data_IF_443396346019
#
_entry.id   IF_443396346019
#
_cell.length_a   1.000
_cell.length_b   1.000
_cell.length_c   1.000
_cell.angle_alpha   90.00
_cell.angle_beta   90.00
_cell.angle_gamma   90.00
#
_symmetry.space_group_name_H-M   'P 1'
#
loop_
_entity.id
_entity.type
_entity.pdbx_description
1 polymer ?
#
# COMPACT_ATOMS: atom_id res chain seq x y z
N UNK A 1 47.35 65.09 -28.29
CA UNK A 1 48.04 64.81 -26.97
C UNK A 1 48.15 63.37 -26.88
N UNK A 2 49.89 62.58 -26.97
CA UNK A 2 49.90 61.58 -26.60
C UNK A 2 50.02 61.17 -25.80
N UNK A 3 49.91 61.82 -24.30
CA UNK A 3 49.36 61.06 -23.91
C UNK A 3 48.29 60.81 -23.17
N UNK A 4 47.30 60.79 -23.70
CA UNK A 4 45.53 60.85 -23.45
C UNK A 4 45.81 59.18 -24.83
N UNK A 5 46.36 59.46 -25.47
CA UNK A 5 46.07 58.05 -26.34
C UNK A 5 46.89 56.68 -25.89
N UNK A 6 48.08 56.56 -25.20
CA UNK A 6 48.71 56.10 -24.13
C UNK A 6 48.00 55.46 -23.24
N UNK A 7 47.45 56.48 -22.55
CA UNK A 7 46.34 55.82 -21.19
C UNK A 7 45.03 54.95 -22.03
N UNK A 8 44.61 55.57 -23.15
CA UNK A 8 43.58 55.14 -23.29
C UNK A 8 43.88 53.75 -24.03
N UNK A 9 44.83 53.37 -24.54
CA UNK A 9 45.61 51.92 -25.05
C UNK A 9 45.67 51.02 -23.75
N UNK A 10 46.50 51.73 -22.89
CA UNK A 10 46.52 51.17 -21.34
C UNK A 10 45.14 50.13 -20.86
N UNK A 11 44.38 51.41 -21.16
CA UNK A 11 42.91 50.92 -20.22
C UNK A 11 42.24 49.89 -21.30
N UNK A 12 42.27 49.93 -22.63
CA UNK A 12 41.90 48.63 -23.75
C UNK A 12 43.04 47.62 -23.54
N UNK A 13 44.17 47.43 -23.39
CA UNK A 13 45.08 46.34 -22.70
C UNK A 13 44.69 45.66 -21.38
N UNK A 14 44.37 46.41 -20.59
CA UNK A 14 43.57 45.57 -19.27
C UNK A 14 41.97 45.42 -19.26
N UNK A 15 41.49 45.50 -20.09
CA UNK A 15 39.91 45.46 -20.22
C UNK A 15 40.46 44.08 -20.91
N UNK A 16 41.01 42.90 -22.06
CA UNK A 16 41.52 42.71 -23.17
C UNK A 16 41.91 41.66 -22.28
N UNK A 17 42.85 41.67 -21.34
CA UNK A 17 43.92 40.97 -20.71
C UNK A 17 42.68 40.21 -19.41
N UNK A 18 41.39 40.79 -18.76
CA UNK A 18 40.56 40.61 -18.31
C UNK A 18 39.52 39.68 -18.57
N UNK A 19 39.04 40.19 -19.82
CA UNK A 19 37.94 39.11 -20.62
C UNK A 19 38.97 37.90 -21.01
N UNK A 20 40.37 37.64 -21.33
CA UNK A 20 40.96 36.61 -21.24
C UNK A 20 40.93 35.52 -20.10
N UNK A 21 41.46 36.19 -18.80
CA UNK A 21 41.68 35.25 -17.84
C UNK A 21 39.95 35.05 -17.26
N UNK A 22 39.17 35.90 -17.68
CA UNK A 22 37.35 35.00 -17.70
C UNK A 22 36.98 34.03 -18.35
N UNK A 23 37.83 34.13 -19.55
CA UNK A 23 37.63 33.12 -20.27
C UNK A 23 38.51 31.51 -19.90
N UNK A 24 39.64 31.58 -19.39
CA UNK A 24 40.24 30.81 -18.71
C UNK A 24 39.66 30.24 -17.60
N UNK A 25 38.93 31.54 -16.61
CA UNK A 25 38.02 30.71 -15.64
C UNK A 25 36.54 29.91 -15.78
N UNK A 26 36.07 30.72 -17.13
CA UNK A 26 34.98 29.41 -17.68
C UNK A 26 34.87 28.41 -18.16
N UNK A 27 36.26 28.21 -18.67
CA UNK A 27 37.32 27.19 -19.17
C UNK A 27 36.82 25.83 -17.64
N UNK A 28 37.94 26.19 -16.89
CA UNK A 28 37.91 25.65 -15.83
C UNK A 28 36.53 25.28 -14.98
N UNK A 29 35.80 26.08 -15.18
CA UNK A 29 34.67 25.91 -14.32
C UNK A 29 33.92 24.32 -15.55
N UNK A 30 34.24 24.12 -16.84
CA UNK A 30 33.59 23.57 -17.68
C UNK A 30 34.37 22.12 -17.26
N UNK A 31 35.77 22.21 -17.52
CA UNK A 31 36.60 21.13 -16.97
C UNK A 31 36.28 20.78 -15.62
N UNK A 32 35.59 21.42 -14.65
CA UNK A 32 35.95 20.50 -13.56
C UNK A 32 34.11 19.70 -12.94
N UNK A 33 33.46 19.35 -14.37
CA UNK A 33 33.15 18.72 -15.06
C UNK A 33 32.82 17.80 -15.47
N UNK A 34 33.57 17.35 -16.23
CA UNK A 34 34.33 16.91 -17.50
C UNK A 34 36.19 16.48 -17.05
N UNK A 35 35.95 15.45 -18.12
CA UNK A 35 37.41 15.00 -17.40
C UNK A 35 38.94 15.34 -18.51
N UNK A 36 38.77 16.63 -19.12
CA UNK A 36 39.66 17.26 -19.57
C UNK A 36 40.49 18.61 -18.98
N UNK A 37 41.85 18.25 -18.74
CA UNK A 37 42.93 19.14 -18.92
C UNK A 37 43.09 20.39 -19.10
N UNK A 38 43.35 21.53 -18.84
CA UNK A 38 43.62 23.07 -19.27
C UNK A 38 44.59 23.31 -19.38
N UNK A 39 45.20 24.32 -20.17
CA UNK A 39 46.50 24.79 -19.84
C UNK A 39 46.38 25.82 -19.35
N UNK A 40 45.70 26.51 -18.22
CA UNK A 40 46.10 27.45 -17.42
C UNK A 40 47.29 28.06 -17.38
N UNK A 41 48.01 27.51 -16.90
CA UNK A 41 49.03 27.79 -16.50
C UNK A 41 50.28 28.47 -17.55
N UNK A 42 49.85 27.35 -18.95
CA UNK A 42 50.15 28.12 -19.94
C UNK A 42 49.91 29.39 -20.32
N UNK A 43 48.93 29.84 -20.49
CA UNK A 43 47.89 30.51 -20.99
C UNK A 43 48.22 32.09 -19.89
N UNK A 44 48.54 31.51 -18.19
CA UNK A 44 49.14 32.94 -17.80
C UNK A 44 50.74 33.57 -18.02
N UNK A 45 51.28 32.39 -18.21
CA UNK A 45 52.84 32.94 -18.77
C UNK A 45 52.78 33.61 -20.31
N UNK A 46 52.27 32.90 -20.72
CA UNK A 46 51.83 33.87 -22.27
C UNK A 46 51.23 35.31 -22.33
N UNK A 47 50.08 35.06 -21.03
CA UNK A 47 50.03 36.56 -20.60
C UNK A 47 50.61 37.50 -20.22
N UNK A 48 51.28 37.48 -19.40
CA UNK A 48 52.97 37.79 -18.87
C UNK A 48 53.89 38.49 -19.57
N UNK A 49 53.87 37.30 -20.72
CA UNK A 49 55.16 37.84 -22.00
C UNK A 49 54.32 38.94 -23.05
N UNK A 50 53.03 39.12 -22.76
CA UNK A 50 52.42 40.13 -23.97
C UNK A 50 52.05 39.10 -25.19
N UNK A 51 51.77 38.15 -24.70
CA UNK A 51 51.63 37.36 -26.08
C UNK A 51 50.36 36.71 -26.34
N UNK A 52 49.69 37.44 -26.93
CA UNK A 52 48.15 37.68 -26.89
C UNK A 52 47.40 36.64 -28.18
N UNK A 53 48.77 36.31 -29.23
CA UNK A 53 48.22 34.98 -30.21
C UNK A 53 48.54 33.43 -29.36
N UNK A 54 49.16 33.55 -28.70
CA UNK A 54 49.56 32.35 -28.28
C UNK A 54 48.53 32.06 -26.85
N UNK A 55 48.22 33.05 -26.42
CA UNK A 55 47.11 33.04 -25.28
C UNK A 55 46.03 32.41 -26.29
N UNK A 56 45.20 32.97 -27.04
CA UNK A 56 44.09 32.98 -28.22
C UNK A 56 44.12 31.54 -28.53
N UNK A 57 45.26 31.02 -29.34
CA UNK A 57 45.61 29.61 -29.58
C UNK A 57 46.12 28.65 -28.73
N UNK A 58 45.99 28.65 -27.71
CA UNK A 58 45.87 27.75 -26.90
C UNK A 58 44.32 27.80 -25.77
N UNK A 59 43.80 28.62 -25.75
CA UNK A 59 42.41 28.62 -25.07
C UNK A 59 41.66 27.72 -26.57
N UNK A 60 41.85 28.16 -27.57
CA UNK A 60 40.97 27.50 -28.97
C UNK A 60 41.15 26.18 -28.89
N UNK A 61 42.46 25.54 -28.48
CA UNK A 61 43.07 24.01 -28.45
C UNK A 61 42.39 23.49 -27.33
N UNK A 62 42.68 24.25 -25.98
CA UNK A 62 41.89 23.58 -25.07
C UNK A 62 40.53 23.00 -25.08
N UNK A 63 39.71 24.21 -25.83
CA UNK A 63 38.09 24.30 -26.15
C UNK A 63 37.68 23.10 -26.96
N UNK A 64 38.64 22.95 -28.23
CA UNK A 64 38.81 21.64 -29.04
C UNK A 64 38.98 20.51 -28.61
N UNK A 65 39.70 20.70 -27.44
CA UNK A 65 40.14 19.09 -26.80
C UNK A 65 38.22 18.58 -25.66
N UNK A 66 38.62 19.46 -24.98
CA UNK A 66 37.36 19.21 -24.20
C UNK A 66 35.87 19.12 -25.13
N UNK A 67 35.95 19.73 -26.19
CA UNK A 67 34.71 19.18 -26.74
C UNK A 67 34.65 17.67 -27.38
N UNK A 68 36.22 17.38 -27.76
CA UNK A 68 35.95 15.86 -28.48
C UNK A 68 35.86 15.23 -27.04
N UNK A 69 36.54 15.67 -25.95
CA UNK A 69 36.53 14.64 -24.48
C UNK A 69 35.27 14.18 -24.42
N UNK A 70 34.42 15.15 -24.11
CA UNK A 70 32.79 15.02 -24.05
C UNK A 70 32.13 14.93 -24.86
N UNK A 71 32.52 14.22 -26.30
CA UNK A 71 31.61 13.53 -27.29
C UNK A 71 32.29 12.66 -27.25
N UNK A 72 33.20 11.76 -27.11
CA UNK A 72 34.14 10.28 -26.68
C UNK A 72 32.81 10.00 -25.61
N UNK A 73 33.20 10.71 -24.08
CA UNK A 73 32.32 10.30 -23.22
C UNK A 73 30.37 9.96 -23.33
N UNK A 74 30.16 11.01 -24.20
CA UNK A 74 28.64 10.83 -24.28
C UNK A 74 28.60 9.56 -25.10
N UNK A 75 29.66 9.62 -26.35
CA UNK A 75 29.23 7.91 -27.19
C UNK A 75 29.61 6.78 -26.42
N UNK A 76 30.36 6.68 -25.36
CA UNK A 76 31.12 5.64 -24.52
C UNK A 76 29.34 5.10 -23.64
N UNK A 77 29.07 6.43 -22.90
CA UNK A 77 28.53 6.09 -21.76
C UNK A 77 26.72 5.80 -22.51
N UNK A 78 26.58 6.24 -23.81
CA UNK A 78 25.18 6.35 -24.39
C UNK A 78 25.39 4.68 -24.97
N UNK A 79 26.47 3.95 -25.21
CA UNK A 79 26.60 3.07 -25.81
C UNK A 79 26.90 1.62 -24.64
N UNK A 80 26.83 2.19 -23.92
CA UNK A 80 27.44 0.96 -22.39
C UNK A 80 25.77 0.89 -21.85
N UNK A 81 24.82 2.33 -21.71
CA UNK A 81 23.28 2.05 -21.44
C UNK A 81 22.33 1.36 -22.60
N UNK A 82 22.60 1.72 -23.55
CA UNK A 82 22.31 0.60 -24.43
C UNK A 82 22.90 -0.79 -24.32
N UNK A 83 23.71 -1.22 -24.76
CA UNK A 83 24.13 -2.44 -24.01
C UNK A 83 23.48 -3.05 -22.90
N UNK A 84 23.18 -2.62 -21.65
CA UNK A 84 22.63 -2.49 -20.66
C UNK A 84 21.28 -2.75 -20.64
N UNK A 85 20.51 -1.64 -21.55
CA UNK A 85 19.19 -1.97 -21.64
C UNK A 85 19.00 -2.96 -22.62
N UNK A 86 19.46 -3.79 -23.54
CA UNK A 86 19.29 -4.96 -24.00
C UNK A 86 19.64 -6.03 -23.27
N UNK A 87 20.26 -6.51 -22.61
CA UNK A 87 20.84 -7.12 -21.43
C UNK A 87 19.50 -7.29 -20.93
N UNK A 88 18.23 -6.39 -20.01
CA UNK A 88 17.63 -6.25 -19.52
C UNK A 88 16.46 -6.76 -20.21
N UNK A 89 16.69 -6.09 -21.44
CA UNK A 89 15.35 -6.60 -22.11
C UNK A 89 14.93 -7.83 -22.43
N UNK A 90 16.17 -8.44 -23.04
CA UNK A 90 16.59 -9.49 -23.07
C UNK A 90 15.83 -10.81 -21.62
N UNK A 91 16.20 -10.89 -20.80
CA UNK A 91 16.11 -11.19 -19.36
C UNK A 91 14.87 -11.19 -19.16
N UNK A 92 13.90 -10.13 -19.17
CA UNK A 92 12.13 -9.86 -19.14
C UNK A 92 11.52 -8.61 -19.93
N UNK A 93 10.79 -9.01 -20.70
CA UNK A 93 9.34 -8.24 -21.45
C UNK A 93 9.14 -7.04 -20.47
N UNK A 94 9.70 -6.01 -20.05
CA UNK A 94 9.28 -4.63 -19.49
C UNK A 94 8.81 -3.74 -20.63
N UNK A 95 8.19 -2.93 -20.52
CA UNK A 95 7.97 -1.67 -21.48
C UNK A 95 8.48 -0.64 -21.05
N UNK A 96 8.85 -0.25 -19.48
CA UNK A 96 9.57 0.83 -19.38
C UNK A 96 11.38 0.58 -19.81
N UNK A 97 11.88 -0.36 -19.78
CA UNK A 97 13.18 -0.89 -20.55
C UNK A 97 12.80 -0.69 -21.89
N UNK A 98 12.09 -0.74 -22.90
CA UNK A 98 11.82 -0.19 -24.11
C UNK A 98 11.40 1.06 -24.15
N UNK A 99 10.87 1.97 -23.28
CA UNK A 99 11.18 3.21 -23.69
C UNK A 99 12.07 4.37 -22.98
N UNK A 100 12.91 3.87 -21.96
CA UNK A 100 14.60 3.91 -21.68
C UNK A 100 15.14 3.56 -23.22
N UNK A 101 15.27 2.87 -23.77
CA UNK A 101 15.94 2.40 -25.21
C UNK A 101 15.73 3.48 -26.04
N UNK A 102 14.38 3.57 -26.19
CA UNK A 102 13.74 4.91 -27.42
C UNK A 102 14.49 5.91 -27.03
N UNK A 103 14.45 6.38 -25.46
CA UNK A 103 15.29 8.02 -25.14
C UNK A 103 16.38 8.40 -25.35
N UNK A 104 16.87 6.75 -25.21
CA UNK A 104 18.61 6.78 -25.22
C UNK A 104 19.23 6.73 -26.71
N UNK A 105 18.31 6.34 -28.14
CA UNK A 105 18.28 6.13 -29.14
C UNK A 105 18.09 7.72 -29.80
N UNK A 106 17.12 8.53 -29.04
CA UNK A 106 17.27 10.23 -29.32
C UNK A 106 17.96 10.60 -29.27
N UNK A 107 18.73 10.43 -28.24
CA UNK A 107 19.85 11.50 -27.68
C UNK A 107 20.99 11.31 -28.68
N UNK A 108 21.29 12.43 -29.81
CA UNK A 108 21.97 12.10 -30.50
C UNK A 108 23.44 13.29 -30.56
N UNK A 109 23.08 14.23 -29.52
CA UNK A 109 24.22 15.05 -29.24
C UNK A 109 24.70 15.10 -27.87
N UNK A 110 26.34 15.72 -27.25
CA UNK A 110 26.70 15.86 -26.23
C UNK A 110 25.92 16.34 -24.93
N UNK A 111 25.32 17.59 -25.56
CA UNK A 111 24.53 18.72 -24.74
C UNK A 111 23.73 17.79 -23.84
N UNK A 112 22.74 16.03 -24.33
CA UNK A 112 22.16 15.50 -23.50
C UNK A 112 22.84 14.24 -22.03
N UNK A 113 24.50 14.56 -21.95
CA UNK A 113 24.78 13.57 -21.66
C UNK A 113 24.16 13.74 -19.87
N UNK A 114 24.08 14.52 -19.48
CA UNK A 114 23.46 15.00 -18.34
C UNK A 114 22.15 14.00 -18.02
N UNK A 115 21.00 14.34 -19.19
CA UNK A 115 19.84 13.83 -19.08
C UNK A 115 19.81 11.74 -19.33
N UNK A 116 21.19 11.50 -20.26
CA UNK A 116 21.53 9.90 -20.40
C UNK A 116 21.76 9.46 -18.78
N UNK A 117 22.55 10.36 -18.07
CA UNK A 117 22.82 9.69 -16.47
C UNK A 117 21.60 9.98 -15.59
N UNK A 118 20.83 10.46 -16.10
CA UNK A 118 19.24 10.38 -15.03
C UNK A 118 18.73 9.18 -15.64
N UNK A 119 18.63 8.79 -17.11
CA UNK A 119 18.17 7.37 -17.20
C UNK A 119 18.82 6.24 -17.27
N UNK A 120 20.02 6.49 -16.76
CA UNK A 120 20.98 5.60 -16.58
C UNK A 120 20.69 5.22 -14.73
N UNK A 121 20.62 6.10 -13.91
CA UNK A 121 19.92 6.07 -12.37
C UNK A 121 18.67 5.22 -12.20
N UNK A 122 17.42 6.00 -13.44
CA UNK A 122 16.33 5.54 -13.60
C UNK A 122 16.17 4.08 -13.89
N UNK A 123 17.07 3.68 -14.84
CA UNK A 123 17.17 2.11 -14.72
C UNK A 123 17.33 1.77 -14.10
N UNK A 124 18.80 1.62 -13.18
CA UNK A 124 19.47 0.46 -12.13
C UNK A 124 18.08 0.66 -11.26
N UNK A 125 17.44 2.04 -10.64
CA UNK A 125 16.32 2.06 -9.83
C UNK A 125 15.15 0.78 -10.03
N UNK A 126 14.73 0.86 -11.49
CA UNK A 126 13.85 0.30 -11.75
C UNK A 126 14.42 -1.59 -12.01
N UNK A 127 15.44 -1.83 -12.43
CA UNK A 127 15.86 -2.94 -12.16
C UNK A 127 15.78 -3.21 -10.66
N UNK A 128 16.71 -2.38 -9.59
CA UNK A 128 16.16 -3.03 -8.26
C UNK A 128 15.03 -2.96 -7.38
N UNK A 129 13.93 -2.35 -8.00
CA UNK A 129 12.04 -2.48 -7.66
C UNK A 129 12.16 -4.18 -8.11
N UNK A 130 12.10 -4.28 -10.04
CA UNK A 130 11.65 -5.77 -10.73
C UNK A 130 12.50 -6.52 -9.19
N UNK A 131 13.13 -6.80 -9.36
CA UNK A 131 13.55 -7.37 -8.37
C UNK A 131 13.67 -7.71 -6.89
N UNK A 132 13.26 -6.80 -6.28
CA UNK A 132 12.50 -6.44 -5.26
C UNK A 132 10.93 -7.06 -5.22
N UNK A 133 10.50 -6.81 -5.91
CA UNK A 133 9.34 -7.11 -6.14
C UNK A 133 9.23 -9.10 -6.12
N UNK A 134 9.81 -9.57 -7.16
CA UNK A 134 9.90 -10.58 -7.46
C UNK A 134 10.00 -11.73 -6.47
N UNK A 135 11.54 -10.91 -5.33
CA UNK A 135 11.75 -11.84 -4.33
C UNK A 135 10.80 -11.86 -3.29
N UNK A 136 10.04 -10.34 -3.13
CA UNK A 136 9.02 -10.83 -2.24
C UNK A 136 7.69 -11.29 -2.49
N UNK A 137 7.45 -11.31 -3.78
CA UNK A 137 6.43 -12.66 -4.04
C UNK A 137 6.67 -13.86 -3.75
N UNK A 138 8.01 -14.36 -3.86
CA UNK A 138 8.67 -15.46 -3.73
C UNK A 138 8.71 -15.50 -2.00
N UNK A 139 9.09 -15.04 -1.73
CA UNK A 139 8.90 -15.21 -0.11
C UNK A 139 7.63 -14.94 0.47
N UNK A 140 6.35 -14.15 0.20
CA UNK A 140 5.22 -14.18 0.17
C UNK A 140 4.47 -15.61 -0.05
N UNK A 141 4.99 -16.05 -1.36
CA UNK A 141 4.25 -17.15 -2.36
C UNK A 141 5.12 -18.54 -1.24
N UNK A 142 5.76 -18.64 -0.73
CA UNK A 142 6.91 -19.66 0.12
C UNK A 142 6.72 -19.93 1.21
N UNK A 143 5.95 -18.57 1.95
CA UNK A 143 5.44 -18.43 3.31
C UNK A 143 3.94 -19.65 3.63
N UNK A 144 3.37 -18.74 2.71
CA UNK A 144 2.17 -18.96 2.38
C UNK A 144 1.78 -21.11 1.83
N UNK A 145 3.06 -21.53 1.17
CA UNK A 145 3.10 -22.39 0.89
C UNK A 145 3.48 -23.19 2.23
N UNK A 146 4.44 -23.09 2.87
CA UNK A 146 5.22 -23.45 4.46
C UNK A 146 3.93 -23.55 5.40
N UNK A 147 3.52 -22.88 5.56
CA UNK A 147 2.07 -22.73 6.90
C UNK A 147 1.43 -24.23 6.58
N UNK A 148 1.03 -24.82 5.69
CA UNK A 148 -0.41 -25.35 4.86
C UNK A 148 0.45 -26.74 4.43
N UNK A 149 1.18 -26.59 3.94
CA UNK A 149 1.81 -27.60 2.57
C UNK A 149 1.80 -29.42 3.56
N UNK A 150 1.59 -30.02 2.56
CA UNK A 150 1.77 -31.78 3.61
C UNK A 150 3.30 -32.15 3.54
N UNK A 151 3.36 -32.68 4.91
CA UNK A 151 4.94 -32.70 5.29
C UNK A 151 5.95 -33.65 4.11
N UNK A 152 5.13 -34.25 3.17
CA UNK A 152 5.81 -35.36 2.16
C UNK A 152 4.84 -34.37 0.75
N UNK A 153 4.63 -33.86 0.66
CA UNK A 153 4.06 -32.72 -0.61
C UNK A 153 5.36 -32.38 -1.34
N UNK A 154 5.30 -32.54 -2.95
CA UNK A 154 6.95 -32.57 -4.06
C UNK A 154 7.06 -31.21 -3.97
N UNK A 155 6.62 -30.34 -2.91
CA UNK A 155 7.12 -28.93 -3.18
C UNK A 155 8.34 -28.62 -2.40
N UNK A 156 9.65 -27.76 -2.22
CA UNK A 156 10.19 -28.10 -1.91
C UNK A 156 10.90 -26.26 -1.83
N UNK A 157 11.28 -25.50 -0.44
CA UNK A 157 11.48 -24.10 -0.29
C UNK A 157 12.90 -24.04 -1.25
N UNK A 158 12.72 -23.23 -1.50
CA UNK A 158 14.38 -22.29 -2.88
C UNK A 158 14.82 -22.50 -2.14
N UNK A 159 14.84 -21.88 -0.97
CA UNK A 159 15.67 -21.27 -0.15
C UNK A 159 16.51 -19.41 -0.25
N UNK A 160 15.42 -19.15 -1.56
CA UNK A 160 15.81 -17.40 -1.79
C UNK A 160 15.12 -16.45 -1.10
N UNK A 161 14.07 -17.18 0.15
CA UNK A 161 13.55 -15.81 0.12
C UNK A 161 13.88 -15.10 1.40
N UNK A 162 15.23 -15.74 2.06
CA UNK A 162 16.44 -15.50 3.15
C UNK A 162 17.78 -14.92 2.36
N UNK A 163 17.57 -14.56 1.15
CA UNK A 163 18.71 -14.53 0.68
C UNK A 163 18.63 -12.61 -0.19
N UNK A 164 19.52 -12.05 0.45
CA UNK A 164 19.79 -10.26 0.03
C UNK A 164 19.89 -10.13 -1.34
N UNK A 165 19.45 -9.24 -1.75
CA UNK A 165 19.11 -8.93 -3.28
C UNK A 165 19.45 -7.62 -3.90
N UNK A 166 20.82 -7.28 -3.93
CA UNK A 166 21.79 -5.71 -3.87
C UNK A 166 22.22 -6.42 -5.61
N UNK A 167 22.09 -5.12 -6.17
CA UNK A 167 22.26 -4.58 -7.56
C UNK A 167 23.72 -4.38 -7.30
N UNK A 168 24.53 -4.73 -8.21
CA UNK A 168 25.70 -4.37 -8.40
C UNK A 168 25.82 -3.28 -9.13
N UNK A 169 26.22 -2.15 -8.94
CA UNK A 169 25.73 -0.37 -9.19
C UNK A 169 27.40 0.13 -9.86
N UNK A 170 28.61 -0.62 -9.77
CA UNK A 170 29.62 0.07 -10.23
C UNK A 170 29.60 0.86 -11.66
N UNK A 171 28.78 0.21 -12.79
CA UNK A 171 28.39 0.58 -13.39
C UNK A 171 27.29 0.38 -14.11
N UNK A 172 26.67 1.19 -15.01
CA UNK A 172 24.98 0.78 -15.38
C UNK A 172 25.33 -0.67 -16.57
N UNK A 173 25.63 -1.59 -17.19
CA UNK A 173 26.36 -2.91 -17.58
C UNK A 173 26.12 -3.75 -16.80
N UNK A 174 27.18 -3.56 -15.47
CA UNK A 174 27.43 -4.60 -14.23
C UNK A 174 26.09 -4.67 -13.84
N UNK A 175 24.74 -3.89 -13.44
CA UNK A 175 24.15 -3.24 -12.98
C UNK A 175 23.06 -4.52 -13.62
N UNK A 176 23.37 -4.07 -14.67
CA UNK A 176 22.31 -5.00 -16.13
C UNK A 176 22.79 -6.42 -15.91
N UNK A 177 23.80 -6.70 -15.70
CA UNK A 177 24.58 -8.23 -15.90
C UNK A 177 23.98 -8.82 -14.38
N UNK A 178 24.33 -8.08 -13.54
CA UNK A 178 23.99 -8.46 -11.93
C UNK A 178 22.41 -9.16 -11.95
N UNK A 179 21.16 -7.41 -12.59
CA UNK A 179 19.93 -8.08 -12.55
C UNK A 179 19.69 -9.05 -13.67
N UNK A 180 19.71 -9.31 -14.71
CA UNK A 180 19.38 -10.50 -15.48
C UNK A 180 20.19 -11.61 -14.40
N UNK A 181 21.16 -11.78 -13.66
CA UNK A 181 22.01 -13.02 -12.64
C UNK A 181 20.76 -13.11 -12.12
N UNK A 182 20.14 -12.36 -11.62
CA UNK A 182 18.86 -12.31 -10.35
C UNK A 182 17.67 -13.08 -10.88
N UNK A 183 17.63 -12.49 -12.01
CA UNK A 183 16.45 -12.79 -12.16
C UNK A 183 16.25 -14.56 -12.88
N UNK A 184 17.73 -15.05 -13.57
CA UNK A 184 17.61 -16.10 -13.77
C UNK A 184 17.61 -17.32 -12.45
N UNK A 185 17.81 -16.30 -11.63
CA UNK A 185 17.58 -17.39 -10.14
C UNK A 185 16.08 -17.31 -9.87
N UNK A 186 15.59 -16.34 -9.30
CA UNK A 186 14.19 -16.10 -8.99
C UNK A 186 12.93 -16.36 -10.06
N UNK A 187 13.32 -16.21 -11.23
CA UNK A 187 11.79 -16.47 -12.17
C UNK A 187 11.66 -18.35 -12.53
N UNK A 188 13.04 -19.09 -11.93
CA UNK A 188 12.62 -20.94 -12.01
C UNK A 188 11.61 -20.84 -11.15
N UNK A 189 12.07 -19.92 -9.46
CA UNK A 189 11.51 -20.37 -8.63
C UNK A 189 10.20 -20.01 -7.99
N UNK A 190 9.73 -18.66 -8.57
CA UNK A 190 8.69 -18.28 -8.57
C UNK A 190 7.60 -19.03 -9.68
N UNK A 191 8.13 -19.64 -10.91
CA UNK A 191 7.20 -20.54 -11.58
C UNK A 191 6.67 -21.42 -10.78
N UNK A 192 7.78 -22.41 -10.41
CA UNK A 192 7.56 -23.34 -9.88
C UNK A 192 6.82 -23.39 -8.39
N UNK A 193 6.70 -22.30 -7.49
CA UNK A 193 5.95 -21.65 -6.14
C UNK A 193 4.51 -21.06 -6.58
N UNK A 194 4.41 -20.58 -7.74
CA UNK A 194 3.10 -19.79 -8.20
C UNK A 194 2.51 -21.36 -8.65
N UNK A 195 2.88 -22.39 -9.59
CA UNK A 195 1.95 -23.94 -9.94
C UNK A 195 1.66 -24.70 -8.79
N UNK A 196 2.72 -24.38 -7.82
CA UNK A 196 2.37 -25.39 -6.32
C UNK A 196 1.26 -24.54 -5.72
N UNK A 197 1.48 -23.66 -5.39
CA UNK A 197 0.59 -22.21 -4.88
C UNK A 197 -0.84 -23.24 -5.14
N UNK A 198 -0.74 -23.06 -7.14
CA UNK A 198 -2.49 -23.15 -7.26
C UNK A 198 -2.69 -24.50 -7.36
N UNK A 199 -1.73 -25.35 -7.37
CA UNK A 199 -2.53 -26.99 -7.47
C UNK A 199 -3.13 -26.97 -6.10
N UNK A 200 -2.47 -26.39 -4.93
CA UNK A 200 -3.10 -26.96 -3.47
C UNK A 200 -4.33 -25.33 -3.51
N UNK A 201 -4.49 -24.55 -3.80
CA UNK A 201 -5.13 -23.95 -4.16
C UNK A 201 -6.82 -24.34 -4.83
N UNK A 202 -6.52 -24.72 -5.73
CA UNK A 202 -7.33 -25.38 -6.67
C UNK A 202 -8.02 -26.69 -5.78
N UNK A 203 -7.24 -27.70 -5.11
CA UNK A 203 -7.69 -28.95 -4.90
C UNK A 203 -8.86 -28.95 -4.41
N UNK A 204 -9.26 -28.09 -2.71
CA UNK A 204 -10.09 -28.14 -2.15
C UNK A 204 -11.49 -27.38 -2.57
N UNK A 205 -11.14 -26.92 -3.53
CA UNK A 205 -12.47 -25.68 -4.20
C UNK A 205 -13.04 -26.53 -4.91
N UNK A 206 -12.24 -27.21 -5.70
CA UNK A 206 -13.13 -27.75 -7.09
C UNK A 206 -12.86 -29.51 -7.74
N UNK A 207 -11.48 -29.55 -7.36
CA UNK A 207 -10.81 -31.02 -7.66
C UNK A 207 -11.23 -32.17 -7.40
N UNK A 208 -11.45 -32.09 -5.22
CA UNK A 208 -11.57 -32.66 -4.32
C UNK A 208 -12.68 -33.28 -4.50
N UNK A 209 -13.89 -32.42 -4.47
CA UNK A 209 -15.42 -32.86 -5.46
C UNK A 209 -15.02 -33.70 -6.51
N UNK A 210 -14.45 -33.78 -7.41
CA UNK A 210 -14.25 -34.14 -8.83
C UNK A 210 -13.79 -35.42 -8.32
N UNK A 211 -13.08 -36.20 -7.52
CA UNK A 211 -12.29 -37.03 -7.06
C UNK A 211 -13.01 -37.71 -6.63
N UNK A 212 -13.88 -37.42 -5.45
CA UNK A 212 -15.33 -38.20 -4.72
C UNK A 212 -16.49 -38.33 -5.69
N UNK A 213 -16.77 -37.39 -6.55
CA UNK A 213 -17.53 -38.17 -7.31
C UNK A 213 -17.24 -39.00 -8.15
N UNK A 214 -15.89 -39.47 -8.43
CA UNK A 214 -15.59 -40.53 -9.83
C UNK A 214 -15.18 -41.74 -8.81
N UNK A 215 -14.42 -41.78 -7.33
CA UNK A 215 -14.62 -42.92 -6.35
C UNK A 215 -16.07 -43.22 -5.80
N UNK A 216 -17.36 -42.12 -5.75
CA UNK A 216 -18.30 -42.57 -5.42
C UNK A 216 -18.92 -43.50 -6.59
N UNK A 217 -18.70 -43.40 -8.12
CA UNK A 217 -19.37 -44.02 -8.96
C UNK A 217 -18.12 -45.21 -9.32
N UNK A 218 -16.88 -45.30 -9.26
CA UNK A 218 -16.62 -46.13 -9.70
C UNK A 218 -15.11 -46.84 -9.29
N UNK A 219 -15.20 -46.48 -7.78
CA UNK A 219 -14.46 -47.22 -6.93
C UNK A 219 -13.03 -46.34 -6.99
N UNK A 220 -13.18 -46.21 -7.62
CA UNK A 220 -11.19 -45.77 -8.71
C UNK A 220 -11.39 -44.33 -9.29
N UNK A 221 -9.98 -43.53 -9.50
CA UNK A 221 -10.06 -42.59 -10.52
C UNK A 221 -8.46 -42.25 -10.88
N UNK A 222 -8.23 -42.27 -12.30
CA UNK A 222 -7.28 -42.30 -12.69
C UNK A 222 -7.24 -40.92 -13.42
N UNK A 223 -5.79 -40.34 -14.05
CA UNK A 223 -5.61 -38.90 -14.32
C UNK A 223 -6.77 -38.59 -15.34
N UNK A 224 -6.86 -39.13 -15.80
CA UNK A 224 -7.78 -38.91 -17.58
C UNK A 224 -9.18 -38.32 -17.12
N UNK A 225 -9.63 -38.85 -15.59
CA UNK A 225 -10.98 -38.39 -15.07
C UNK A 225 -11.11 -37.25 -14.89
N UNK A 226 -10.33 -36.57 -14.70
CA UNK A 226 -9.74 -35.38 -14.05
C UNK A 226 -9.74 -33.96 -15.28
N UNK A 227 -10.27 -33.11 -15.78
CA UNK A 227 -10.16 -32.17 -16.70
C UNK A 227 -9.06 -31.04 -15.92
N UNK A 228 -7.99 -31.40 -15.69
CA UNK A 228 -6.75 -30.66 -14.85
C UNK A 228 -5.46 -31.11 -15.54
N UNK A 229 -4.67 -29.66 -15.18
CA UNK A 229 -3.26 -30.11 -15.56
C UNK A 229 -2.59 -30.07 -14.35
N UNK A 230 -1.76 -31.48 -14.37
CA UNK A 230 -1.16 -32.15 -13.26
C UNK A 230 -1.77 -32.94 -12.67
N UNK A 231 -2.57 -34.19 -12.99
CA UNK A 231 -3.82 -34.72 -12.31
C UNK A 231 -3.18 -35.30 -10.86
N UNK A 232 -1.78 -35.95 -11.72
CA UNK A 232 -1.27 -36.84 -10.33
C UNK A 232 -0.83 -36.60 -9.21
N UNK A 233 -0.74 -34.74 -9.16
CA UNK A 233 -0.56 -34.09 -7.97
C UNK A 233 -1.90 -34.04 -6.89
N UNK A 234 -2.85 -33.69 -7.86
CA UNK A 234 -4.24 -33.83 -7.06
C UNK A 234 -4.58 -35.39 -6.43
N UNK A 235 -4.06 -36.25 -7.08
CA UNK A 235 -4.38 -37.11 -6.80
C UNK A 235 -3.74 -38.06 -5.67
N UNK A 236 -2.29 -37.26 -5.67
CA UNK A 236 -1.42 -37.73 -4.19
C UNK A 236 -1.90 -36.88 -3.13
N UNK A 237 -2.01 -35.23 -3.44
CA UNK A 237 -3.29 -34.94 -2.61
C UNK A 237 -4.48 -35.17 -1.60
N UNK A 238 -5.25 -36.26 -2.56
CA UNK A 238 -6.21 -36.83 -1.96
C UNK A 238 -5.86 -37.82 -0.97
N UNK A 239 -5.09 -38.99 -1.51
CA UNK A 239 -4.29 -39.50 -0.64
C UNK A 239 -3.83 -39.05 0.75
N UNK A 240 -3.26 -37.93 0.73
CA UNK A 240 -2.70 -37.25 2.03
C UNK A 240 -3.52 -36.90 2.67
N UNK A 241 -4.92 -36.56 2.40
CA UNK A 241 -6.01 -35.71 2.83
C UNK A 241 -7.07 -36.70 3.62
N UNK A 242 -7.21 -38.02 2.99
CA UNK A 242 -8.47 -38.78 2.66
C UNK A 242 -7.84 -40.44 2.97
N UNK A 243 -7.28 -40.70 4.34
CA UNK A 243 -6.72 -42.03 4.38
C UNK A 243 -7.93 -43.37 4.34
N UNK A 244 -8.94 -43.18 3.46
CA UNK A 244 -10.14 -44.45 3.06
C UNK A 244 -10.00 -43.81 1.73
N UNK A 245 -8.69 -43.62 0.23
CA UNK A 245 -8.19 -43.81 -0.55
C UNK A 245 -6.77 -43.94 -0.20
N UNK A 246 -5.65 -44.65 -1.75
CA UNK A 246 -4.87 -44.60 -1.62
C UNK A 246 -4.44 -44.58 -3.20
N UNK A 247 -3.59 -43.77 -3.12
CA UNK A 247 -3.13 -43.45 -4.74
C UNK A 247 -1.62 -44.15 -5.03
N UNK A 248 -1.59 -44.82 -6.27
CA UNK A 248 -0.86 -45.72 -6.90
C UNK A 248 0.20 -44.79 -8.01
N UNK A 249 1.26 -44.50 -7.56
CA UNK A 249 2.30 -43.93 -8.90
C UNK A 249 2.60 -44.52 -9.76
N UNK A 250 2.64 -45.73 -9.57
CA UNK A 250 3.24 -46.91 -10.49
C UNK A 250 2.09 -47.18 -11.94
N UNK A 251 0.56 -47.40 -11.50
CA UNK A 251 -0.15 -46.81 -12.27
C UNK A 251 -1.83 -45.79 -12.36
N UNK A 252 -0.73 -44.76 -11.33
CA UNK A 252 -1.85 -43.85 -11.83
C UNK A 252 -3.05 -43.29 -11.82
N UNK A 253 -3.33 -44.52 -10.42
CA UNK A 253 -4.55 -44.45 -9.90
C UNK A 253 -4.76 -44.59 -8.60
N UNK A 254 -5.61 -43.74 -8.22
CA UNK A 254 -6.46 -43.45 -6.82
C UNK A 254 -7.27 -44.76 -6.27
N UNK A 255 -7.72 -44.89 -5.69
CA UNK A 255 -8.47 -46.20 -4.92
C UNK A 255 -9.13 -45.94 -3.71
N UNK A 256 -10.25 -46.49 -3.72
CA UNK A 256 -10.92 -46.90 -2.21
C UNK A 256 -10.40 -48.05 -1.60
N UNK A 257 -9.78 -47.69 -0.63
CA UNK A 257 -10.21 -48.60 0.47
C UNK A 257 -10.63 -49.89 0.62
N UNK A 258 -10.55 -50.67 1.04
CA UNK A 258 -11.59 -52.16 1.29
C UNK A 258 -12.60 -51.81 2.29
N UNK A 259 -13.78 -51.40 1.81
CA UNK A 259 -15.14 -51.21 2.95
C UNK A 259 -15.25 -49.52 3.25
N UNK A 260 -14.19 -49.10 2.58
CA UNK A 260 -14.41 -47.26 2.99
C UNK A 260 -15.99 -47.09 2.07
N UNK A 261 -16.53 -45.66 2.28
CA UNK A 261 -17.81 -45.24 1.75
C UNK A 261 -17.33 -43.92 2.22
N UNK A 262 -17.21 -43.20 1.12
CA UNK A 262 -17.46 -41.57 0.77
C UNK A 262 -18.34 -40.89 1.46
N UNK A 263 -18.48 -40.61 2.63
CA UNK A 263 -19.85 -40.16 3.39
C UNK A 263 -19.63 -38.44 2.42
N UNK A 264 -21.19 -37.99 2.04
CA UNK A 264 -21.41 -36.49 1.79
C UNK A 264 -21.59 -36.14 3.51
N UNK A 265 -20.99 -34.86 3.69
CA UNK A 265 -21.07 -33.96 4.72
C UNK A 265 -21.16 -32.50 4.07
N UNK A 266 -22.18 -32.15 4.45
CA UNK A 266 -22.90 -30.54 4.09
C UNK A 266 -22.60 -29.96 4.82
N UNK A 267 -22.12 -28.70 4.99
CA UNK A 267 -22.13 -27.95 6.14
C UNK A 267 -22.88 -26.56 6.13
N UNK A 268 -23.92 -26.44 7.05
CA UNK A 268 -24.85 -25.38 6.70
C UNK A 268 -23.99 -24.26 7.78
N UNK A 269 -23.74 -22.94 6.76
CA UNK A 269 -23.19 -21.33 7.99
C UNK A 269 -25.05 -20.29 8.04
N UNK A 270 -25.38 -20.54 8.74
CA UNK A 270 -26.51 -19.65 9.49
C UNK A 270 -26.08 -18.21 9.98
N UNK A 271 -26.78 -17.25 9.20
CA UNK A 271 -26.23 -15.77 10.11
C UNK A 271 -27.42 -14.93 10.42
N UNK A 272 -27.04 -14.08 11.88
CA UNK A 272 -28.14 -13.79 12.36
C UNK A 272 -27.67 -12.06 12.83
N UNK A 273 -28.56 -11.51 13.29
CA UNK A 273 -28.00 -10.16 13.51
C UNK A 273 -28.56 -10.39 15.44
N UNK A 274 -28.48 -9.84 16.33
CA UNK A 274 -29.16 -9.70 17.73
C UNK A 274 -30.10 -9.51 18.10
N UNK A 275 -30.97 -9.13 16.84
CA UNK A 275 -32.84 -9.42 17.06
C UNK A 275 -33.14 -10.60 16.56
N UNK A 276 -32.37 -11.77 15.88
CA UNK A 276 -32.68 -12.78 15.53
C UNK A 276 -33.39 -12.62 13.96
N UNK A 277 -33.18 -11.46 13.35
CA UNK A 277 -33.02 -11.42 11.60
C UNK A 277 -31.97 -11.92 11.03
N UNK A 278 -32.09 -12.93 9.70
CA UNK A 278 -31.47 -13.46 8.93
C UNK A 278 -30.28 -11.95 8.07
N UNK A 279 -29.51 -12.35 7.68
CA UNK A 279 -28.96 -11.28 7.20
C UNK A 279 -28.22 -11.49 5.41
N UNK A 280 -28.87 -11.47 4.90
CA UNK A 280 -28.57 -11.51 3.57
C UNK A 280 -27.20 -10.49 3.17
N UNK A 281 -26.50 -11.13 2.04
CA UNK A 281 -25.37 -11.03 1.47
C UNK A 281 -24.32 -10.56 2.23
N UNK A 282 -24.32 -11.44 3.57
CA UNK A 282 -23.24 -11.73 4.50
C UNK A 282 -22.09 -12.34 3.84
N UNK A 283 -20.42 -12.08 3.49
CA UNK A 283 -19.35 -12.42 2.95
C UNK A 283 -18.83 -13.69 3.91
N UNK A 284 -18.77 -14.50 3.92
CA UNK A 284 -17.98 -15.86 4.68
C UNK A 284 -16.54 -16.30 3.97
N UNK A 285 -15.89 -16.01 4.88
CA UNK A 285 -14.15 -16.76 4.43
C UNK A 285 -14.62 -17.75 5.61
N UNK A 286 -14.17 -19.15 5.06
CA UNK A 286 -13.70 -20.05 5.69
C UNK A 286 -12.61 -20.41 5.58
N UNK A 287 -11.31 -20.72 6.30
CA UNK A 287 -10.25 -20.96 6.36
C UNK A 287 -9.40 -21.60 7.17
N UNK A 288 -9.26 -23.34 6.44
CA UNK A 288 -8.59 -24.50 7.26
C UNK A 288 -7.77 -23.71 7.63
N UNK A 289 -7.10 -24.19 9.69
CA UNK A 289 -5.71 -24.21 10.02
C UNK A 289 -4.47 -24.83 9.65
N UNK A 290 -4.82 -25.97 8.77
CA UNK A 290 -3.66 -26.87 8.01
C UNK A 290 -3.92 -26.16 7.07
N UNK A 291 -3.26 -26.86 5.61
CA UNK A 291 -3.21 -26.99 4.92
C UNK A 291 -3.76 -25.13 3.82
N UNK A 292 -2.95 -25.18 2.64
CA UNK A 292 -2.75 -24.07 2.23
C UNK A 292 -4.12 -23.33 2.51
N UNK A 293 -4.19 -22.25 3.24
CA UNK A 293 -5.26 -21.41 3.90
C UNK A 293 -6.44 -21.04 2.43
N UNK A 294 -6.86 -22.24 2.68
CA UNK A 294 -8.55 -22.20 1.96
C UNK A 294 -9.50 -21.78 2.16
N UNK A 295 -9.21 -20.13 1.54
CA UNK A 295 -10.14 -19.39 1.72
C UNK A 295 -11.23 -19.57 0.62
N UNK A 296 -12.44 -20.04 1.16
CA UNK A 296 -13.77 -20.56 0.37
C UNK A 296 -14.04 -19.44 0.66
N UNK A 297 -14.68 -18.54 0.05
CA UNK A 297 -15.39 -17.42 -0.10
C UNK A 297 -16.47 -17.55 -0.31
N UNK A 298 -17.91 -17.71 0.49
CA UNK A 298 -19.46 -18.24 -0.24
C UNK A 298 -20.25 -16.42 0.57
N UNK A 299 -21.34 -16.09 0.08
CA UNK A 299 -22.41 -15.10 0.23
C UNK A 299 -23.54 -16.02 0.59
N UNK A 300 -24.08 -15.69 1.55
CA UNK A 300 -25.35 -16.02 2.11
C UNK A 300 -26.26 -15.45 1.64
N UNK A 301 -27.52 -16.29 0.93
CA UNK A 301 -28.82 -16.17 0.38
C UNK A 301 -29.73 -15.48 0.88
N UNK A 302 -31.11 -14.82 0.81
CA UNK A 302 -31.88 -14.41 1.13
C UNK A 302 -32.54 -14.86 2.49
N UNK A 303 -32.51 -15.90 2.57
CA UNK A 303 -32.75 -16.74 4.57
C UNK A 303 -31.75 -16.89 5.09
N UNK A 304 -30.22 -15.57 5.01
CA UNK A 304 -29.21 -15.60 5.81
C UNK A 304 -28.35 -16.83 6.18
N UNK A 305 -28.41 -17.92 4.96
CA UNK A 305 -27.92 -19.37 5.11
C UNK A 305 -27.10 -19.26 3.95
N UNK A 306 -25.83 -20.18 3.86
CA UNK A 306 -25.27 -20.50 2.88
C UNK A 306 -24.48 -22.39 3.20
N UNK A 307 -25.46 -23.09 2.80
CA UNK A 307 -25.18 -24.72 2.48
C UNK A 307 -23.28 -24.97 1.45
N UNK A 308 -22.38 -25.24 2.20
CA UNK A 308 -20.97 -26.17 1.55
C UNK A 308 -21.23 -27.43 1.57
N UNK A 309 -21.27 -27.66 0.59
CA UNK A 309 -21.55 -29.72 0.37
C UNK A 309 -20.83 -30.23 0.58
N UNK A 310 -18.92 -30.22 1.24
CA UNK A 310 -18.10 -30.56 1.66
C UNK A 310 -16.88 -29.84 2.14
N UNK A 311 -17.00 -29.20 2.90
CA UNK A 311 -16.10 -28.31 3.41
C UNK A 311 -14.50 -29.10 3.65
N UNK A 312 -14.23 -30.15 3.72
CA UNK A 312 -13.32 -31.09 4.53
C UNK A 312 -13.54 -31.35 6.08
N UNK A 313 -13.02 -32.01 6.28
CA UNK A 313 -12.43 -32.00 7.87
C UNK A 313 -11.11 -31.63 8.37
N UNK A 314 -11.25 -31.07 9.51
CA UNK A 314 -10.23 -30.83 10.37
C UNK A 314 -10.81 -28.72 11.21
N UNK A 315 -9.98 -28.29 11.39
CA UNK A 315 -10.28 -27.24 12.34
C UNK A 315 -9.23 -25.88 11.33
N UNK A 316 -10.86 -24.54 11.49
CA UNK A 316 -11.11 -23.79 10.45
C UNK A 316 -11.40 -22.51 11.06
N UNK A 317 -11.03 -21.58 10.49
CA UNK A 317 -10.92 -19.97 11.19
C UNK A 317 -11.83 -19.73 10.15
N UNK A 318 -13.10 -19.09 10.40
CA UNK A 318 -14.07 -18.17 9.89
C UNK A 318 -13.87 -16.86 10.67
N UNK A 319 -14.32 -16.26 9.22
CA UNK A 319 -14.27 -14.75 9.30
C UNK A 319 -15.81 -14.25 8.23
N UNK A 320 -16.19 -13.59 9.09
CA UNK A 320 -18.04 -12.84 8.58
C UNK A 320 -17.79 -11.82 8.15
N UNK A 321 -18.64 -10.91 7.57
CA UNK A 321 -18.31 -9.67 6.93
C UNK A 321 -19.55 -9.08 6.58
N UNK A 322 -20.36 -8.32 6.56
CA UNK A 322 -21.50 -7.83 6.49
C UNK A 322 -21.86 -6.50 6.18
N UNK A 323 -22.63 -5.56 5.43
CA UNK A 323 -22.77 -4.14 5.43
C UNK A 323 -23.61 -3.64 7.08
N UNK A 324 -22.96 -2.51 7.70
CA UNK A 324 -23.34 -2.07 8.86
C UNK A 324 -23.58 -3.63 10.13
N UNK A 325 -22.41 -4.25 9.66
CA UNK A 325 -22.18 -5.63 10.78
C UNK A 325 -20.58 -5.52 11.67
N UNK A 326 -20.71 -5.66 12.31
CA UNK A 326 -19.04 -5.48 12.98
C UNK A 326 -18.34 -6.80 12.30
N UNK A 327 -17.42 -7.24 11.78
CA UNK A 327 -16.54 -7.97 11.12
C UNK A 327 -16.65 -9.15 12.72
N UNK A 328 -17.06 -10.37 12.28
CA UNK A 328 -17.00 -11.83 13.21
C UNK A 328 -15.79 -12.54 12.94
N UNK A 329 -15.37 -13.10 13.97
CA UNK A 329 -14.14 -13.87 13.64
C UNK A 329 -14.10 -15.21 14.69
N UNK A 330 -13.17 -16.47 14.34
CA UNK A 330 -14.17 -17.46 14.86
C UNK A 330 -13.13 -18.93 14.76
N UNK A 331 -13.15 -19.85 15.88
CA UNK A 331 -12.33 -21.01 14.80
C UNK A 331 -13.68 -22.13 15.32
N UNK A 332 -13.61 -22.93 14.24
CA UNK A 332 -14.81 -24.23 14.25
C UNK A 332 -13.69 -25.50 13.85
N UNK A 333 -14.59 -26.55 14.15
CA UNK A 333 -14.01 -27.74 13.91
C UNK A 333 -14.86 -28.71 12.96
N UNK A 334 -14.88 -29.28 12.00
CA UNK A 334 -15.51 -29.85 11.08
C UNK A 334 -15.15 -31.64 11.02
N UNK A 335 -16.23 -32.64 11.22
CA UNK A 335 -17.40 -32.17 10.52
C UNK A 335 -18.17 -31.51 11.29
N UNK A 336 -19.04 -30.57 10.77
CA UNK A 336 -20.24 -29.97 11.69
C UNK A 336 -21.34 -29.87 10.99
N UNK A 337 -22.86 -30.32 11.66
CA UNK A 337 -24.37 -30.36 10.53
C UNK A 337 -24.27 -28.87 10.75
N UNK A 338 -24.50 -27.43 11.33
CA UNK A 338 -24.39 -26.36 11.20
C UNK A 338 -23.47 -25.70 12.17
N UNK A 339 -23.04 -24.61 11.83
CA UNK A 339 -22.30 -23.02 12.18
C UNK A 339 -23.64 -21.83 12.00
N UNK A 340 -24.05 -21.85 13.47
CA UNK A 340 -24.81 -20.33 13.53
C UNK A 340 -23.71 -19.04 14.33
N UNK A 341 -23.89 -18.32 12.97
CA UNK A 341 -23.16 -16.35 13.79
C UNK A 341 -24.16 -15.69 14.05
N UNK A 342 -23.95 -15.00 15.35
CA UNK A 342 -24.39 -13.93 15.45
C UNK A 342 -23.39 -12.63 15.39
N UNK A 343 -24.30 -11.57 14.09
CA UNK A 343 -23.29 -10.12 14.21
C UNK A 343 -23.78 -9.31 14.82
N UNK A 344 -22.84 -8.53 15.42
CA UNK A 344 -23.26 -7.22 15.99
C UNK A 344 -23.47 -6.01 14.90
N UNK A 345 -24.73 -4.82 15.21
CA UNK A 345 -24.93 -4.12 14.21
C UNK A 345 -23.86 -2.93 14.66
N UNK A 346 -23.17 -2.15 13.87
CA UNK A 346 -22.31 -1.10 13.98
C UNK A 346 -22.77 0.06 14.77
N UNK A 347 -22.19 0.52 15.94
CA UNK A 347 -22.95 1.77 16.23
C UNK A 347 -22.40 2.95 15.51
N UNK A 348 -23.20 3.90 16.68
CA UNK A 348 -22.54 5.58 15.72
C UNK A 348 -20.92 5.64 15.85
N UNK A 349 -20.32 4.86 17.45
CA UNK A 349 -18.86 5.14 17.36
C UNK A 349 -17.94 4.21 16.20
N UNK A 350 -18.33 3.07 15.78
CA UNK A 350 -17.90 2.96 14.57
C UNK A 350 -18.06 3.46 13.45
N UNK A 351 -19.14 3.84 13.10
CA UNK A 351 -18.95 4.74 11.93
C UNK A 351 -18.77 5.76 12.13
N UNK A 352 -18.33 6.47 13.15
CA UNK A 352 -17.21 7.62 13.68
C UNK A 352 -16.29 7.36 12.93
N UNK A 353 -15.58 6.59 14.01
CA UNK A 353 -14.52 6.66 14.42
C UNK A 353 -13.37 5.52 14.16
N UNK A 354 -13.99 4.35 13.23
CA UNK A 354 -13.64 3.66 12.34
C UNK A 354 -12.49 2.62 12.91
N UNK A 355 -11.30 2.20 12.49
CA UNK A 355 -10.31 1.96 13.54
C UNK A 355 -9.20 2.54 14.26
N UNK A 356 -10.12 4.38 14.39
CA UNK A 356 -9.02 5.08 14.89
C UNK A 356 -9.65 5.42 16.62
N UNK A 357 -10.67 4.59 17.09
CA UNK A 357 -11.17 4.79 18.35
C UNK A 357 -9.68 5.36 19.70
N UNK A 358 -9.47 3.73 19.68
CA UNK A 358 -8.11 3.90 20.33
C UNK A 358 -6.93 4.44 20.44
N UNK A 359 -6.83 4.79 19.40
CA UNK A 359 -5.56 6.17 19.03
C UNK A 359 -5.53 7.58 19.59
N UNK A 360 -6.60 7.72 19.62
CA UNK A 360 -7.66 8.92 19.71
C UNK A 360 -7.44 8.81 21.17
N UNK A 361 -8.33 7.73 22.08
CA UNK A 361 -7.95 7.74 23.23
C UNK A 361 -7.08 8.30 23.54
N UNK A 362 -5.92 7.32 23.65
CA UNK A 362 -4.79 7.32 23.82
C UNK A 362 -4.14 8.51 23.57
N UNK A 363 -4.21 9.71 23.09
CA UNK A 363 -4.02 11.02 22.51
C UNK A 363 -4.88 11.99 23.32
N UNK A 364 -6.15 11.86 23.87
CA UNK A 364 -7.05 12.47 24.16
C UNK A 364 -6.64 13.55 24.58
N UNK A 365 -6.05 13.59 25.53
CA UNK A 365 -5.12 15.27 26.04
C UNK A 365 -4.88 15.79 25.00
N UNK A 366 -3.89 15.62 23.87
CA UNK A 366 -3.33 16.25 22.50
C UNK A 366 -4.20 16.84 22.05
N UNK A 367 -5.35 16.51 21.60
CA UNK A 367 -6.53 16.77 20.41
C UNK A 367 -7.29 17.35 21.61
N UNK A 368 -7.70 17.09 22.33
CA UNK A 368 -8.64 17.72 23.21
C UNK A 368 -8.70 19.44 23.38
N UNK A 369 -7.18 19.74 23.73
CA UNK A 369 -7.11 20.99 24.24
C UNK A 369 -7.68 22.00 23.90
N UNK A 370 -7.79 22.16 22.41
CA UNK A 370 -7.91 23.20 21.97
C UNK A 370 -9.49 23.11 21.99
N UNK A 371 -10.07 21.96 21.75
CA UNK A 371 -12.03 21.55 21.97
C UNK A 371 -12.28 22.10 23.09
N UNK A 372 -11.53 21.81 24.58
CA UNK A 372 -12.02 22.09 25.76
C UNK A 372 -12.01 23.44 26.17
N UNK A 373 -11.01 24.38 25.88
CA UNK A 373 -10.69 25.52 25.71
C UNK A 373 -11.72 26.39 24.67
N UNK A 374 -12.48 25.72 23.84
CA UNK A 374 -13.32 26.45 23.18
C UNK A 374 -14.81 26.01 23.94
N UNK A 375 -14.91 24.69 24.18
CA UNK A 375 -16.09 24.45 25.61
C UNK A 375 -15.61 25.52 26.49
N UNK A 376 -14.61 25.68 27.09
CA UNK A 376 -14.47 26.78 28.43
C UNK A 376 -15.12 28.43 27.34
N UNK A 377 -15.37 28.22 26.43
CA UNK A 377 -15.45 29.96 26.07
C UNK A 377 -16.94 30.03 25.67
N UNK A 378 -17.51 28.86 24.77
CA UNK A 378 -18.68 28.88 23.81
C UNK A 378 -19.84 28.00 24.40
N UNK A 379 -19.20 27.01 25.68
CA UNK A 379 -20.20 26.01 25.94
C UNK A 379 -20.70 24.92 24.90
N UNK A 380 -20.29 24.76 23.38
CA UNK A 380 -21.03 23.84 22.30
C UNK A 380 -18.91 24.20 21.33
N UNK A 381 -19.17 22.97 21.25
CA UNK A 381 -18.01 22.65 19.94
C UNK A 381 -18.64 22.05 19.14
N UNK A 382 -18.41 22.76 17.63
CA UNK A 382 -19.23 21.00 16.55
C UNK A 382 -17.65 20.55 15.92
N UNK A 383 -18.19 19.76 14.94
CA UNK A 383 -17.23 18.93 14.27
C UNK A 383 -16.43 19.93 13.06
N UNK A 384 -16.91 20.84 12.74
CA UNK A 384 -16.23 21.93 11.55
C UNK A 384 -15.41 22.91 12.31
N UNK A 385 -15.27 22.85 14.03
CA UNK A 385 -14.23 24.02 14.30
C UNK A 385 -13.09 23.06 14.15
N UNK A 386 -11.78 24.17 14.02
CA UNK A 386 -10.21 23.83 13.41
C UNK A 386 -9.75 23.48 15.15
N UNK A 387 -9.92 21.41 14.74
CA UNK A 387 -8.97 20.78 15.62
C UNK A 387 -7.55 20.33 15.16
N UNK A 388 -6.79 20.03 16.35
CA UNK A 388 -5.37 19.27 15.88
C UNK A 388 -5.39 18.01 15.19
N UNK A 389 -6.46 17.32 14.79
CA UNK A 389 -6.94 15.92 14.01
C UNK A 389 -7.16 16.36 12.51
N UNK A 390 -7.51 14.91 11.62
CA UNK A 390 -7.76 15.40 10.64
C UNK A 390 -9.27 15.25 10.70
N UNK A 391 -10.01 16.46 9.37
CA UNK A 391 -11.55 16.30 9.57
C UNK A 391 -12.24 15.78 9.75
N UNK A 392 -11.90 14.38 8.51
CA UNK A 392 -12.44 13.00 8.81
C UNK A 392 -12.90 12.50 10.26
N UNK A 393 -12.15 12.43 11.25
CA UNK A 393 -11.99 12.00 12.62
C UNK A 393 -12.00 13.36 13.52
N UNK A 394 -12.79 14.49 13.32
CA UNK A 394 -13.12 15.29 14.77
C UNK A 394 -14.71 14.91 15.32
N UNK A 395 -15.36 14.44 14.25
CA UNK A 395 -16.49 13.89 15.05
C UNK A 395 -16.53 12.80 16.08
N UNK A 396 -15.25 11.32 15.94
CA UNK A 396 -15.02 10.56 16.46
C UNK A 396 -14.48 11.57 17.75
N UNK A 397 -13.74 12.47 18.08
CA UNK A 397 -12.97 12.60 18.88
C UNK A 397 -14.23 13.54 19.75
N UNK A 398 -15.40 14.10 19.51
CA UNK A 398 -16.09 15.08 20.34
C UNK A 398 -16.91 13.72 20.98
N UNK A 399 -17.05 12.60 19.99
CA UNK A 399 -17.84 11.42 20.53
C UNK A 399 -17.05 10.78 21.65
N UNK A 400 -15.85 10.61 21.56
CA UNK A 400 -14.89 10.11 22.59
C UNK A 400 -14.44 11.16 23.48
N UNK A 401 -14.74 12.24 23.13
CA UNK A 401 -14.97 13.15 24.80
C UNK A 401 -15.88 13.48 25.46
N UNK A 402 -17.32 13.60 24.78
CA UNK A 402 -18.55 12.93 25.53
C UNK A 402 -18.12 11.19 26.37
N UNK A 403 -17.62 10.63 25.64
CA UNK A 403 -17.75 9.35 26.46
C UNK A 403 -16.85 9.53 27.54
N UNK A 404 -15.96 10.37 27.50
CA UNK A 404 -14.59 10.57 28.94
C UNK A 404 -15.33 11.56 29.91
N UNK A 405 -15.58 12.67 29.47
CA UNK A 405 -16.56 13.68 30.54
C UNK A 405 -17.97 13.51 30.71
N UNK A 406 -18.34 13.08 31.81
CA UNK A 406 -20.32 13.33 32.06
C UNK A 406 -20.58 14.31 32.39
N UNK A 407 -20.37 15.21 31.89
CA UNK A 407 -21.11 16.57 31.61
C UNK A 407 -21.40 16.76 30.53
N UNK A 408 -20.10 16.38 29.20
CA UNK A 408 -20.41 16.60 28.06
C UNK A 408 -21.80 15.91 27.33
N UNK A 409 -22.41 16.25 26.36
CA UNK A 409 -23.37 15.67 25.45
C UNK A 409 -22.96 16.23 24.06
N UNK A 410 -22.99 14.65 23.53
CA UNK A 410 -22.48 14.29 21.70
C UNK A 410 -24.09 14.61 21.36
N UNK A 411 -24.34 15.34 19.99
CA UNK A 411 -25.40 15.39 19.23
C UNK A 411 -25.49 16.01 18.21
N UNK A 412 -26.04 15.03 17.36
CA UNK A 412 -26.12 15.20 15.61
C UNK A 412 -27.09 16.11 15.30
N UNK A 413 -26.48 17.30 14.35
CA UNK A 413 -27.55 18.07 13.77
C UNK A 413 -27.23 18.17 12.82
N UNK A 414 -28.47 19.44 11.83
CA UNK A 414 -28.26 19.21 9.79
C UNK A 414 -26.83 19.78 10.24
N UNK A 415 -26.10 20.94 10.50
CA UNK A 415 -24.86 21.25 10.55
C UNK A 415 -23.44 20.21 10.30
N UNK A 416 -23.98 19.15 11.21
CA UNK A 416 -22.69 17.92 11.74
C UNK A 416 -23.40 17.70 13.07
N UNK A 417 -21.92 16.99 13.91
CA UNK A 417 -21.84 16.35 14.89
C UNK A 417 -21.60 17.62 15.95
N UNK A 418 -21.89 17.92 16.73
CA UNK A 418 -21.58 18.92 18.10
C UNK A 418 -21.63 17.97 19.49
N UNK A 419 -20.99 18.60 20.07
CA UNK A 419 -20.63 18.52 21.91
C UNK A 419 -20.62 20.00 22.66
N UNK A 420 -21.06 19.67 23.23
CA UNK A 420 -21.93 20.92 24.38
C UNK A 420 -21.66 20.46 25.89
N UNK A 421 -21.46 21.16 27.11
CA UNK A 421 -21.03 21.00 28.52
C UNK A 421 -22.54 21.53 28.95
N UNK A 422 -23.05 20.40 29.62
CA UNK A 422 -24.58 20.55 29.61
C UNK A 422 -24.91 21.74 31.10
N UNK A 423 -24.38 21.51 31.97
CA UNK A 423 -24.11 22.38 32.96
C UNK A 423 -23.81 24.22 32.96
N UNK A 424 -22.82 24.13 31.74
CA UNK A 424 -22.56 25.91 30.90
C UNK A 424 -23.67 26.55 30.60
N UNK A 425 -24.67 25.30 29.52
CA UNK A 425 -25.51 26.19 28.35
C UNK A 425 -26.68 25.92 29.09
N UNK A 426 -27.15 25.24 30.44
CA UNK A 426 -28.10 25.50 31.64
C UNK A 426 -27.83 26.82 31.96
N UNK A 427 -26.70 27.22 32.57
CA UNK A 427 -26.40 28.67 33.04
C UNK A 427 -27.04 29.81 32.09
N UNK A 428 -25.93 29.36 30.91
CA UNK A 428 -26.37 30.53 29.75
C UNK A 428 -27.76 30.52 30.03
N UNK A 429 -28.48 29.74 29.57
CA UNK A 429 -30.26 29.72 28.89
C UNK A 429 -30.73 30.35 30.20
N UNK A 430 -30.06 30.47 32.00
CA UNK A 430 -31.02 31.02 32.48
C UNK A 430 -30.49 32.43 32.36
N UNK A 431 -29.37 32.89 32.34
CA UNK A 431 -29.05 34.11 32.26
C UNK A 431 -29.44 34.92 31.03
N UNK A 432 -30.11 34.19 30.00
CA UNK A 432 -30.57 34.84 28.74
C UNK A 432 -32.01 35.10 29.31
N UNK A 433 -32.89 34.09 29.83
CA UNK A 433 -34.11 34.10 29.88
C UNK A 433 -34.24 35.53 31.34
N UNK A 434 -33.25 35.54 32.34
CA UNK A 434 -33.57 36.58 32.90
C UNK A 434 -32.91 37.51 32.69
N UNK A 435 -32.44 37.95 31.39
CA UNK A 435 -32.22 38.99 30.55
C UNK A 435 -33.43 39.91 29.90
N UNK A 436 -33.82 39.09 29.21
CA UNK A 436 -35.30 39.40 28.68
C UNK A 436 -36.17 39.43 29.34
N UNK A 437 -36.66 38.74 30.46
CA UNK A 437 -37.66 39.02 31.26
C UNK A 437 -39.16 38.91 30.88
N UNK A 438 -39.28 37.91 29.62
CA UNK A 438 -40.75 37.75 29.20
C UNK A 438 -41.65 36.11 29.81
N UNK A 439 -42.82 35.82 29.46
CA UNK A 439 -43.67 34.62 30.25
C UNK A 439 -43.15 33.42 29.86
N UNK A 440 -42.90 33.72 28.19
CA UNK A 440 -42.90 33.02 27.06
C UNK A 440 -41.73 33.29 25.95
N UNK A 441 -40.94 32.30 25.78
CA UNK A 441 -39.95 32.32 24.71
C UNK A 441 -39.94 31.65 23.39
N UNK A 442 -40.25 31.82 22.44
CA UNK A 442 -40.14 30.92 21.57
C UNK A 442 -38.25 30.75 20.73
N UNK A 443 -37.93 29.52 20.75
CA UNK A 443 -36.81 28.93 20.44
C UNK A 443 -35.98 30.08 19.62
N UNK A 444 -36.27 30.48 19.21
CA UNK A 444 -35.48 31.26 18.03
C UNK A 444 -34.81 33.07 18.75
N UNK A 445 -35.90 32.99 19.93
CA UNK A 445 -35.35 34.00 20.67
C UNK A 445 -34.29 34.21 21.48
N UNK A 446 -34.09 32.71 22.04
CA UNK A 446 -33.05 32.32 22.67
C UNK A 446 -31.50 32.41 22.54
N UNK A 447 -31.32 32.57 21.41
CA UNK A 447 -30.25 32.29 20.47
C UNK A 447 -29.25 31.62 21.03
N UNK A 448 -29.59 30.11 21.22
CA UNK A 448 -29.01 29.17 21.38
C UNK A 448 -28.25 28.30 20.49
N UNK A 449 -27.05 28.01 20.33
CA UNK A 449 -26.46 27.08 19.17
C UNK A 449 -26.64 25.35 18.93
N UNK A 450 -27.66 24.93 19.21
CA UNK A 450 -28.23 24.03 19.86
C UNK A 450 -29.73 23.43 19.17
N UNK A 451 -29.66 22.01 18.79
CA UNK A 451 -31.19 21.63 18.07
C UNK A 451 -32.17 22.10 19.27
N UNK A 452 -32.96 22.13 18.80
CA UNK A 452 -34.59 22.55 19.50
C UNK A 452 -34.74 21.69 20.44
N UNK A 453 -34.92 20.01 20.19
CA UNK A 453 -34.90 19.22 21.11
C UNK A 453 -34.06 18.78 22.77
N UNK A 454 -32.55 19.75 22.20
CA UNK A 454 -31.68 19.75 23.53
C UNK A 454 -32.17 21.62 23.91
N UNK A 455 -32.79 22.56 23.49
CA UNK A 455 -32.89 23.37 24.18
C UNK A 455 -33.92 23.33 25.07
N UNK A 456 -35.27 22.06 24.62
CA UNK A 456 -35.66 21.75 25.52
C UNK A 456 -35.89 21.27 26.84
N UNK A 457 -34.07 19.90 26.61
CA UNK A 457 -33.75 19.46 27.49
C UNK A 457 -32.75 20.07 28.57
N UNK A 458 -32.12 21.33 27.67
CA UNK A 458 -31.46 22.38 29.00
C UNK A 458 -32.99 23.18 29.90
N UNK A 459 -34.33 22.95 29.46
CA UNK A 459 -35.00 23.67 30.40
C UNK A 459 -35.67 22.87 30.84
N UNK A 460 -35.30 21.40 30.75
CA UNK A 460 -36.33 20.52 31.94
C UNK A 460 -34.97 19.78 32.95
N UNK A 461 -33.64 20.48 32.80
CA UNK A 461 -32.79 20.78 33.45
C UNK A 461 -32.57 21.62 34.23
N UNK A 462 -33.33 22.54 33.88
CA UNK A 462 -33.10 24.26 34.58
C UNK A 462 -34.24 23.82 36.11
N UNK A 463 -35.50 24.05 35.35
CA UNK A 463 -36.43 23.27 35.95
C UNK A 463 -35.87 22.41 37.12
N UNK A 464 -35.11 21.68 37.06
CA UNK A 464 -34.55 20.45 38.19
C UNK A 464 -33.83 21.49 39.34
N UNK A 465 -33.44 22.75 38.86
CA UNK A 465 -32.91 23.83 39.80
C UNK A 465 -33.63 24.76 40.17
N UNK A 466 -35.37 24.72 39.89
CA UNK A 466 -36.27 25.20 40.86
C UNK A 466 -36.49 26.41 39.67
N UNK A 467 -35.79 26.71 38.37
CA UNK A 467 -35.89 27.88 37.43
C UNK A 467 -36.83 27.15 36.35
N UNK A 468 -38.31 27.81 36.24
CA UNK A 468 -39.58 26.99 35.23
C UNK A 468 -38.99 28.10 34.13
N UNK A 469 -39.02 27.79 32.79
CA UNK A 469 -39.07 28.19 31.17
C UNK A 469 -39.91 27.42 30.55
N UNK A 470 -40.45 28.62 30.51
CA UNK A 470 -41.72 28.24 29.14
C UNK A 470 -41.67 28.28 28.09
N UNK A 471 -40.98 27.41 27.01
CA UNK A 471 -40.91 27.44 25.58
C UNK A 471 -41.59 27.08 24.70
N UNK A 472 -41.88 27.87 23.25
CA UNK A 472 -43.20 27.74 22.50
C UNK A 472 -42.62 27.30 21.32
#
# INVERSE_FOLDING_TARGET
DLEEIVSYLDRLKTIAENALRGCVDNAKKLAAYQTGDISAAQVEDALEKQDYEGVVSTLEQDIAALKTATKEEFQTYRNSLLSALDIAIDAIDDKKFREFKEEVLGASSPEKLVRLGEIGDAFIEHCQKIVGQMHAELSSTEDHIKEFVPPDYFWKESGLAEKEYVLDNEDVEDAARSFASMLSELAPALDTDRRSYKILNSYHRTIERQIRKQLIAHGVVSGDDLKVAHPADFLHLYDYYHPDATYSESDQILRLAEGAKIAENPLTINITDADGNRIEGAEITLMHETGIGVTLKYITDEDGSVTIENPGEGRYRLVVTAAQYRKHESTTVLPADNIDITLEKMGIRDYLCREKAQSIRDNLNKYASDVLKELDRSGVVSSAFEMYINKEYRACLLYILAEEYPNLRFVSSDSGYLVYDEEKMVSRLIERVKTMEKDEYAISDLDIPLPDEEILHLAEMAEKEGIHINIT
#
